data_IF_903097080716
#
_entry.id   IF_903097080716
#
_cell.length_a   1.000
_cell.length_b   1.000
_cell.length_c   1.000
_cell.angle_alpha   90.00
_cell.angle_beta   90.00
_cell.angle_gamma   90.00
#
_symmetry.space_group_name_H-M   'P 1'
#
loop_
_entity.id
_entity.type
_entity.pdbx_description
1 polymer ?
#
# COMPACT_ATOMS: atom_id res chain seq x y z
N UNK A 1 9.84 -13.53 -12.55
CA UNK A 1 10.36 -12.41 -14.15
C UNK A 1 11.82 -13.74 -14.29
N UNK A 2 11.88 -13.57 -15.79
CA UNK A 2 13.25 -14.42 -16.51
C UNK A 2 14.86 -13.99 -16.27
N UNK A 3 14.30 -12.60 -16.35
CA UNK A 3 15.45 -11.64 -16.11
C UNK A 3 15.13 -10.47 -15.70
N UNK A 4 15.51 -9.77 -14.49
CA UNK A 4 15.34 -8.39 -13.95
C UNK A 4 15.51 -7.67 -15.18
N UNK A 5 14.27 -6.03 -15.28
CA UNK A 5 13.94 -4.94 -16.08
C UNK A 5 14.48 -4.07 -15.52
N UNK A 6 14.75 -2.79 -15.87
CA UNK A 6 14.67 -1.49 -15.59
C UNK A 6 13.38 -0.93 -16.41
N UNK A 7 12.94 -0.04 -15.77
CA UNK A 7 12.04 0.83 -16.52
C UNK A 7 12.07 2.19 -16.19
N UNK A 8 12.01 3.23 -17.38
CA UNK A 8 12.40 4.44 -17.18
C UNK A 8 10.79 4.54 -16.56
N UNK A 9 10.22 5.75 -15.95
CA UNK A 9 9.11 6.13 -15.65
C UNK A 9 7.77 6.48 -17.06
N UNK A 10 8.53 7.10 -17.81
CA UNK A 10 8.00 7.83 -19.37
C UNK A 10 7.98 6.47 -20.02
N UNK A 11 8.31 5.27 -20.14
CA UNK A 11 8.54 4.00 -20.46
C UNK A 11 7.11 3.51 -19.92
N UNK A 12 7.11 3.33 -18.21
CA UNK A 12 6.04 2.57 -17.87
C UNK A 12 4.68 4.03 -18.47
N UNK A 13 4.37 4.77 -18.46
CA UNK A 13 3.67 5.83 -18.49
C UNK A 13 3.01 6.20 -19.80
N UNK A 14 3.89 5.65 -20.71
CA UNK A 14 3.60 5.84 -22.03
C UNK A 14 2.40 4.06 -22.17
N UNK A 15 3.31 2.96 -21.44
CA UNK A 15 1.77 2.38 -21.84
C UNK A 15 1.21 1.29 -20.90
N UNK A 16 0.85 1.99 -19.99
CA UNK A 16 -0.29 2.25 -18.64
C UNK A 16 -1.49 3.39 -19.29
N UNK A 17 -2.41 2.71 -18.75
CA UNK A 17 -3.55 3.79 -18.44
C UNK A 17 -4.09 4.86 -17.47
N UNK A 18 -3.81 5.91 -17.09
CA UNK A 18 -4.03 7.07 -16.18
C UNK A 18 -5.38 7.38 -15.92
N UNK A 19 -5.59 6.59 -14.64
CA UNK A 19 -7.51 7.02 -14.39
C UNK A 19 -7.01 7.98 -13.10
N UNK A 20 -7.71 8.93 -12.74
CA UNK A 20 -8.41 9.44 -11.66
C UNK A 20 -9.27 8.81 -11.04
N UNK A 21 -8.89 8.38 -9.32
CA UNK A 21 -9.35 7.43 -8.20
C UNK A 21 -9.45 8.24 -6.77
N UNK A 22 -10.37 8.66 -6.38
CA UNK A 22 -11.46 9.04 -5.13
C UNK A 22 -11.17 8.02 -4.15
N UNK A 23 -10.15 7.39 -3.25
CA UNK A 23 -10.42 6.54 -2.32
C UNK A 23 -10.76 7.37 -0.75
N UNK A 24 -10.95 6.47 -0.09
CA UNK A 24 -10.47 6.29 1.15
C UNK A 24 -9.31 5.99 2.12
N UNK A 25 -8.47 6.84 2.61
CA UNK A 25 -7.20 6.64 3.25
C UNK A 25 -7.48 6.50 4.68
N UNK A 26 -7.35 4.97 5.49
CA UNK A 26 -7.01 5.06 6.74
C UNK A 26 -6.14 4.43 7.49
N UNK A 27 -5.52 5.57 8.49
CA UNK A 27 -4.40 5.36 8.90
C UNK A 27 -4.83 4.18 10.23
N UNK A 28 -3.88 3.58 10.61
CA UNK A 28 -3.47 2.98 11.43
C UNK A 28 -3.98 3.14 13.02
N UNK A 29 -3.61 4.75 13.12
CA UNK A 29 -3.67 5.26 14.66
C UNK A 29 -5.25 5.86 14.46
N UNK A 30 -6.29 5.33 13.46
CA UNK A 30 -7.45 5.66 13.69
C UNK A 30 -7.85 7.06 13.30
N UNK A 31 -7.27 7.41 11.92
CA UNK A 31 -7.62 8.82 11.49
C UNK A 31 -7.60 8.42 10.00
N UNK A 32 -8.28 9.33 9.21
CA UNK A 32 -8.74 8.73 7.52
C UNK A 32 -8.78 10.10 7.03
N UNK A 33 -8.78 10.22 5.82
CA UNK A 33 -9.22 11.30 4.55
C UNK A 33 -9.74 10.23 3.61
N UNK A 34 -10.35 11.55 2.72
CA UNK A 34 -10.60 11.11 1.26
C UNK A 34 -9.57 11.96 0.53
N UNK A 35 -9.01 10.74 -0.35
CA UNK A 35 -7.59 11.57 -1.68
C UNK A 35 -8.21 11.14 -3.19
N UNK A 36 -8.50 12.32 -4.23
CA UNK A 36 -8.49 11.94 -5.17
C UNK A 36 -7.15 11.40 -5.81
N UNK A 37 -6.71 10.67 -5.92
CA UNK A 37 -5.08 9.95 -6.71
C UNK A 37 -5.43 9.99 -8.43
N UNK A 38 -4.34 10.60 -9.01
CA UNK A 38 -4.34 10.31 -10.28
C UNK A 38 -3.13 9.24 -10.52
N UNK A 39 -3.16 8.09 -11.51
CA UNK A 39 -2.47 6.76 -11.32
C UNK A 39 -3.25 5.72 -12.07
N UNK A 40 -2.65 4.12 -11.92
CA UNK A 40 -2.62 3.42 -12.68
C UNK A 40 -3.16 2.40 -12.11
N UNK A 41 -3.51 1.35 -12.42
CA UNK A 41 -3.34 -0.22 -12.15
C UNK A 41 -1.90 -0.85 -12.08
N UNK A 42 -1.91 -1.28 -10.93
CA UNK A 42 -0.52 -2.20 -10.50
C UNK A 42 -0.38 -3.26 -11.53
N UNK A 43 -1.75 -4.19 -11.48
CA UNK A 43 -1.66 -5.17 -12.77
C UNK A 43 -1.45 -4.60 -13.96
N UNK A 44 -1.37 -4.28 -14.70
CA UNK A 44 -0.92 -3.22 -15.94
C UNK A 44 0.68 -3.53 -15.78
N UNK A 45 1.60 -2.89 -14.84
CA UNK A 45 2.96 -3.12 -14.67
C UNK A 45 3.36 -4.45 -14.60
N UNK A 46 2.60 -5.45 -13.38
CA UNK A 46 3.52 -6.65 -13.40
C UNK A 46 2.59 -7.69 -15.00
N UNK A 47 1.80 -7.18 -15.91
CA UNK A 47 1.50 -7.65 -16.90
C UNK A 47 2.77 -7.19 -18.02
N UNK A 48 3.40 -5.97 -17.53
CA UNK A 48 4.60 -5.83 -18.44
C UNK A 48 6.02 -6.34 -18.35
N UNK A 49 6.17 -6.52 -16.80
CA UNK A 49 6.94 -7.23 -16.13
C UNK A 49 7.13 -8.57 -16.06
N UNK A 50 5.91 -9.04 -16.91
CA UNK A 50 5.93 -10.68 -17.28
C UNK A 50 6.77 -11.81 -15.93
N UNK A 51 6.14 -11.41 -14.58
CA UNK A 51 6.51 -12.69 -13.50
C UNK A 51 6.61 -13.71 -13.83
N UNK A 52 7.09 -14.91 -13.29
CA UNK A 52 7.39 -16.01 -13.51
C UNK A 52 6.05 -16.66 -12.62
N UNK A 53 5.20 -17.56 -13.38
CA UNK A 53 3.71 -18.41 -12.70
C UNK A 53 4.42 -18.81 -11.16
N UNK A 54 5.35 -19.11 -10.90
CA UNK A 54 5.75 -19.62 -9.30
C UNK A 54 5.76 -18.05 -8.52
N UNK A 55 5.76 -16.82 -9.19
CA UNK A 55 5.33 -15.49 -8.15
C UNK A 55 3.92 -15.56 -7.26
N UNK A 56 3.87 -15.48 -6.32
CA UNK A 56 2.78 -15.52 -4.89
C UNK A 56 2.77 -14.39 -4.45
N UNK A 57 3.80 -13.40 -4.70
CA UNK A 57 3.81 -11.80 -3.57
C UNK A 57 4.37 -10.93 -4.34
N UNK A 58 4.72 -9.58 -4.41
CA UNK A 58 5.09 -8.39 -4.89
C UNK A 58 5.37 -8.06 -3.36
N UNK A 59 7.10 -7.51 -3.74
CA UNK A 59 7.52 -6.60 -2.28
C UNK A 59 7.88 -5.50 -3.03
N UNK A 60 7.57 -4.12 -2.58
CA UNK A 60 8.32 -2.58 -2.97
C UNK A 60 9.20 -2.34 -2.18
N UNK A 61 10.25 -1.83 -2.70
CA UNK A 61 11.06 -1.24 -1.99
C UNK A 61 11.27 0.89 -2.16
N UNK A 62 11.69 1.62 -1.17
CA UNK A 62 11.40 2.70 -1.62
C UNK A 62 13.09 3.38 -1.62
N UNK A 63 13.13 4.44 -2.02
CA UNK A 63 14.40 5.10 -2.19
C UNK A 63 15.16 4.95 -1.11
N UNK A 64 16.11 4.59 -0.80
CA UNK A 64 17.42 5.54 0.47
C UNK A 64 18.32 6.15 -0.26
N UNK A 65 18.04 7.89 0.19
CA UNK A 65 18.99 8.84 0.01
C UNK A 65 18.79 9.71 1.17
N UNK A 66 19.20 8.81 2.35
CA UNK A 66 19.60 9.50 3.91
C UNK A 66 20.10 11.08 3.76
N UNK A 67 20.97 11.30 2.80
CA UNK A 67 21.51 12.87 2.49
C UNK A 67 20.20 14.26 1.98
N UNK A 68 19.35 13.75 1.14
CA UNK A 68 18.07 14.08 0.37
C UNK A 68 17.40 13.91 1.25
N UNK A 69 17.05 12.77 2.69
CA UNK A 69 15.92 12.70 2.87
C UNK A 69 15.99 12.46 4.57
N UNK A 70 16.27 13.65 5.11
CA UNK A 70 16.90 13.22 6.99
C UNK A 70 15.82 12.28 7.42
N UNK A 71 14.88 12.12 7.53
CA UNK A 71 14.29 11.27 8.19
C UNK A 71 14.64 9.67 7.75
N UNK A 72 15.15 9.27 7.23
CA UNK A 72 15.85 7.85 7.03
C UNK A 72 16.92 7.80 7.85
N UNK A 73 17.52 9.33 8.29
CA UNK A 73 18.54 8.92 9.29
C UNK A 73 18.31 7.89 10.81
N UNK A 74 16.87 8.41 10.94
CA UNK A 74 15.91 7.89 12.22
C UNK A 74 16.29 6.76 12.28
N UNK A 75 16.55 5.90 13.45
CA UNK A 75 16.47 4.68 13.75
C UNK A 75 14.87 3.99 14.00
N UNK A 76 14.06 4.96 13.52
CA UNK A 76 12.63 4.17 14.16
C UNK A 76 12.19 3.69 13.41
N UNK A 77 12.30 2.72 11.99
CA UNK A 77 12.66 2.27 11.16
C UNK A 77 13.35 1.61 10.48
N UNK A 78 13.45 0.35 9.97
CA UNK A 78 14.52 -0.43 9.04
C UNK A 78 14.83 0.25 7.86
N UNK A 79 15.53 1.12 7.55
CA UNK A 79 15.71 1.81 5.85
C UNK A 79 16.51 0.51 5.21
N UNK A 80 16.43 0.40 3.25
CA UNK A 80 14.48 0.89 2.68
C UNK A 80 13.50 0.46 3.81
N UNK A 81 12.27 1.40 3.32
CA UNK A 81 11.51 0.71 3.77
C UNK A 81 10.88 -0.10 2.90
N UNK A 82 10.23 -1.38 3.21
CA UNK A 82 9.57 -2.24 2.22
C UNK A 82 8.37 -2.46 2.55
N UNK A 83 7.62 -3.16 1.90
CA UNK A 83 6.04 -3.43 1.82
C UNK A 83 6.20 -4.44 0.98
N UNK A 84 4.87 -5.65 1.42
CA UNK A 84 4.46 -6.68 0.35
C UNK A 84 2.86 -7.01 -0.04
N UNK A 85 2.76 -7.54 -0.78
CA UNK A 85 1.28 -7.45 -1.16
C UNK A 85 1.00 -9.29 -1.89
N UNK A 86 -0.12 -9.94 -1.56
CA UNK A 86 0.11 -10.74 -2.26
C UNK A 86 -0.33 -11.03 -3.90
N UNK A 87 0.21 -11.65 -4.47
CA UNK A 87 -0.17 -11.44 -6.03
C UNK A 87 -1.90 -10.87 -6.69
N UNK A 88 -2.75 -11.60 -5.72
CA UNK A 88 -3.87 -11.59 -5.83
C UNK A 88 -4.13 -9.96 -5.55
N UNK A 89 -3.60 -9.73 -4.67
CA UNK A 89 -4.25 -8.28 -3.50
C UNK A 89 -3.30 -7.20 -4.90
N UNK A 90 -2.43 -7.23 -5.11
CA UNK A 90 -1.74 -6.64 -6.60
C UNK A 90 -2.57 -6.56 -7.44
N UNK A 91 -2.91 -7.81 -7.91
CA UNK A 91 -3.49 -7.73 -9.51
C UNK A 91 -5.32 -7.07 -9.22
N UNK A 92 -5.45 -6.87 -7.90
CA UNK A 92 -7.06 -6.43 -7.90
C UNK A 92 -6.92 -4.70 -8.36
N UNK A 93 -8.35 -4.74 -9.05
CA UNK A 93 -8.59 -3.27 -9.64
C UNK A 93 -8.37 -2.03 -9.03
N UNK A 94 -8.36 -2.48 -7.37
CA UNK A 94 -8.33 -0.91 -6.33
C UNK A 94 -6.95 -0.59 -6.07
N UNK A 95 -5.98 -2.15 -6.89
CA UNK A 95 -4.84 -1.55 -6.05
C UNK A 95 -4.11 -0.70 -7.37
N UNK A 96 -3.51 0.30 -7.15
CA UNK A 96 -2.63 1.36 -7.71
C UNK A 96 -1.25 1.38 -8.00
N UNK A 97 -0.95 2.33 -8.91
CA UNK A 97 0.11 2.91 -8.53
C UNK A 97 0.26 4.78 -8.82
N UNK A 98 -0.12 5.78 -7.78
CA UNK A 98 -0.32 6.56 -7.88
C UNK A 98 0.96 7.64 -8.51
N UNK A 99 0.56 8.51 -9.24
CA UNK A 99 1.80 9.69 -10.02
C UNK A 99 1.35 10.88 -9.59
N UNK A 100 0.07 11.59 -9.07
CA UNK A 100 -0.66 12.32 -8.69
C UNK A 100 -1.64 12.20 -7.68
N UNK A 101 -1.85 13.62 -7.01
CA UNK A 101 -3.32 13.84 -6.14
C UNK A 101 -3.86 15.31 -5.96
N UNK A 102 -4.93 15.23 -6.18
CA UNK A 102 -5.58 16.55 -5.68
C UNK A 102 -5.50 17.66 -7.74
N UNK A 103 -5.45 16.43 -8.68
CA UNK A 103 -5.22 17.46 -10.14
C UNK A 103 -3.58 17.79 -10.70
N UNK A 104 -2.83 17.34 -9.74
CA UNK A 104 -1.79 17.57 -9.62
C UNK A 104 -0.31 16.75 -9.62
N UNK A 105 1.19 16.56 -9.87
CA UNK A 105 1.91 16.16 -10.14
C UNK A 105 2.19 15.50 -8.67
N UNK A 106 2.39 14.25 -8.35
CA UNK A 106 3.09 13.74 -7.16
C UNK A 106 4.26 14.76 -6.69
N UNK A 107 3.82 15.33 -5.15
CA UNK A 107 4.59 15.48 -4.63
C UNK A 107 5.69 14.57 -3.71
N UNK A 108 7.15 15.39 -3.98
CA UNK A 108 7.98 14.61 -2.77
C UNK A 108 7.73 13.80 -1.87
N UNK A 109 6.99 14.66 -0.58
CA UNK A 109 6.58 14.74 0.61
C UNK A 109 5.47 13.57 0.33
N UNK A 110 4.51 13.03 -0.98
CA UNK A 110 3.58 12.35 -0.69
C UNK A 110 3.74 10.93 -1.16
N UNK A 111 5.24 10.80 -2.06
CA UNK A 111 5.81 9.54 -2.69
C UNK A 111 6.30 10.07 -3.62
N UNK A 112 6.43 11.16 -4.47
CA UNK A 112 7.37 10.61 -6.03
C UNK A 112 8.20 10.05 -6.11
N UNK A 113 8.29 9.44 -7.31
CA UNK A 113 7.32 9.64 -8.26
C UNK A 113 6.47 8.99 -8.25
N UNK A 114 6.36 7.71 -7.74
CA UNK A 114 5.25 7.16 -7.89
C UNK A 114 5.59 6.34 -6.58
N UNK A 115 4.05 5.84 -5.93
CA UNK A 115 3.37 5.38 -5.04
C UNK A 115 2.75 4.45 -5.39
N UNK A 116 2.13 3.23 -4.41
CA UNK A 116 1.11 2.36 -3.94
C UNK A 116 -0.05 3.03 -3.44
N UNK A 117 -1.22 3.14 -3.89
CA UNK A 117 -2.62 2.73 -3.06
C UNK A 117 -3.39 1.67 -3.26
N UNK A 118 -3.30 1.30 -2.01
CA UNK A 118 -4.15 -0.13 -1.46
C UNK A 118 -5.55 0.08 -0.63
N UNK A 119 -6.98 0.79 -0.56
CA UNK A 119 -7.73 1.77 -0.30
C UNK A 119 -8.16 0.73 0.99
N UNK A 120 -8.17 -0.38 0.69
CA UNK A 120 -8.85 -1.09 1.43
C UNK A 120 -7.95 -1.91 2.89
N UNK A 121 -6.46 -1.40 2.90
CA UNK A 121 -5.69 -1.64 3.67
C UNK A 121 -5.67 -0.43 4.43
N UNK A 122 -4.64 -0.50 5.78
CA UNK A 122 -4.13 0.63 6.60
C UNK A 122 -2.78 1.30 5.93
N UNK A 123 -2.77 2.78 5.64
CA UNK A 123 -2.11 3.46 4.97
C UNK A 123 -1.06 3.52 5.14
N UNK A 124 0.02 2.78 5.74
CA UNK A 124 1.23 2.45 5.92
C UNK A 124 1.25 1.26 5.08
N UNK A 125 0.72 0.03 4.57
CA UNK A 125 0.97 -0.66 3.15
C UNK A 125 0.82 0.04 2.00
N UNK A 126 0.65 1.12 2.00
CA UNK A 126 0.54 2.59 0.42
C UNK A 126 1.99 2.98 0.84
N UNK A 127 2.99 2.01 0.55
CA UNK A 127 4.23 2.58 0.47
C UNK A 127 5.03 3.44 -1.02
N UNK A 128 5.37 4.43 -0.25
CA UNK A 128 6.00 5.93 -1.25
C UNK A 128 7.37 5.52 -1.76
N UNK A 129 7.96 6.38 -2.89
CA UNK A 129 9.15 6.55 -3.40
C UNK A 129 9.80 5.47 -3.67
N UNK A 130 8.72 4.16 -4.69
CA UNK A 130 9.05 2.86 -5.08
C UNK A 130 10.38 2.70 -5.91
N UNK A 131 11.41 2.18 -5.66
CA UNK A 131 12.37 2.11 -6.42
C UNK A 131 12.61 0.99 -7.22
N UNK A 132 12.12 -0.28 -6.78
CA UNK A 132 12.42 -1.42 -6.92
C UNK A 132 11.06 -2.55 -6.43
N UNK A 133 10.69 -3.52 -7.60
CA UNK A 133 9.31 -4.00 -6.93
C UNK A 133 10.26 -5.82 -7.40
N UNK A 134 9.49 -6.47 -6.39
CA UNK A 134 10.30 -8.22 -6.56
C UNK A 134 9.05 -9.06 -6.88
N UNK A 135 9.33 -10.11 -7.31
CA UNK A 135 8.20 -10.84 -7.13
C UNK A 135 8.75 -12.18 -6.73
N UNK A 136 8.59 -13.09 -5.72
CA UNK A 136 8.67 -14.15 -4.78
C UNK A 136 7.27 -14.84 -5.01
N UNK A 137 8.06 -16.17 -4.78
CA UNK A 137 7.62 -17.48 -4.66
C UNK A 137 6.81 -17.46 -2.71
N UNK A 138 7.46 -16.82 -1.88
CA UNK A 138 7.50 -16.72 -0.22
C UNK A 138 7.13 -14.84 0.37
N UNK A 139 6.41 -15.22 1.33
CA UNK A 139 6.00 -13.91 1.74
C UNK A 139 6.91 -13.20 2.00
N UNK A 140 7.05 -12.53 1.62
CA UNK A 140 8.30 -11.05 2.02
C UNK A 140 8.14 -10.21 3.65
N UNK A 141 9.19 -10.37 4.01
CA UNK A 141 9.12 -9.31 5.42
C UNK A 141 9.06 -7.87 4.80
N UNK A 142 7.92 -7.32 5.96
CA UNK A 142 7.66 -6.17 5.71
C UNK A 142 8.32 -4.86 7.04
N UNK A 143 8.24 -3.84 6.59
CA UNK A 143 9.55 -3.05 7.70
C UNK A 143 8.86 -3.34 9.05
N UNK A 144 7.05 -2.92 8.96
CA UNK A 144 6.32 -2.55 10.25
C UNK A 144 6.54 -3.88 10.98
N UNK A 145 5.78 -5.54 10.23
CA UNK A 145 5.84 -6.32 10.72
C UNK A 145 7.41 -6.61 11.25
N UNK A 146 8.57 -6.24 10.72
CA UNK A 146 10.02 -6.69 10.99
C UNK A 146 9.81 -6.28 12.60
N UNK A 147 9.52 -5.23 12.48
CA UNK A 147 9.86 -3.59 13.86
C UNK A 147 8.94 -4.16 15.04
N UNK A 148 7.92 -4.13 14.64
CA UNK A 148 6.90 -4.59 16.01
C UNK A 148 5.55 -5.72 15.23
N UNK A 149 6.18 -6.99 15.55
CA UNK A 149 5.06 -8.04 14.87
C UNK A 149 3.75 -7.88 15.62
N UNK A 150 3.53 -7.64 16.74
CA UNK A 150 2.71 -8.06 17.81
C UNK A 150 1.66 -6.64 17.78
N UNK A 151 1.98 -5.65 16.45
CA UNK A 151 1.67 -4.56 16.55
C UNK A 151 0.67 -4.50 15.62
N UNK A 152 2.13 -4.98 14.19
CA UNK A 152 1.91 -4.67 13.15
C UNK A 152 1.64 -6.21 12.15
N UNK A 153 0.53 -6.50 10.98
CA UNK A 153 0.74 -7.72 10.57
C UNK A 153 0.95 -7.79 9.13
N UNK A 154 1.12 -8.62 8.53
CA UNK A 154 1.50 -8.46 7.35
C UNK A 154 0.18 -8.20 6.05
N UNK A 155 -0.84 -8.57 6.31
CA UNK A 155 -2.30 -7.70 5.53
C UNK A 155 -2.39 -6.75 6.17
N UNK A 156 -2.15 -6.08 7.11
CA UNK A 156 -2.96 -4.70 7.31
C UNK A 156 -4.38 -4.05 6.85
N UNK A 157 -5.22 -4.90 6.64
CA UNK A 157 -6.79 -5.04 6.12
C UNK A 157 -7.03 -4.14 7.06
N UNK A 158 -7.78 -3.32 6.71
CA UNK A 158 -8.97 -2.04 7.77
C UNK A 158 -9.92 -3.20 8.56
N UNK A 159 -9.98 -3.20 9.96
CA UNK A 159 -10.78 -4.34 10.64
C UNK A 159 -10.69 -3.66 12.02
N UNK A 160 -12.20 -2.89 11.97
CA UNK A 160 -12.68 -2.75 13.36
C UNK A 160 -12.99 -3.33 14.40
N UNK A 161 -13.04 -4.70 13.96
CA UNK A 161 -12.86 -6.07 15.16
C UNK A 161 -11.43 -6.36 15.96
N UNK A 162 -10.47 -5.56 15.29
CA UNK A 162 -9.05 -6.12 15.56
C UNK A 162 -8.20 -5.14 16.12
N UNK A 163 -8.36 -5.02 17.30
CA UNK A 163 -7.67 -3.70 18.04
C UNK A 163 -6.15 -3.31 17.70
N UNK A 164 -5.33 -2.51 17.45
CA UNK A 164 -4.30 -2.03 17.81
C UNK A 164 -3.99 -2.40 19.42
N UNK A 165 -2.79 -2.87 19.80
CA UNK A 165 -2.57 -3.06 21.24
C UNK A 165 -2.98 -1.73 22.15
N UNK A 166 -2.17 -0.76 21.31
CA UNK A 166 -3.04 0.51 22.41
C UNK A 166 -3.85 1.07 22.32
N UNK A 167 -4.53 1.08 21.13
CA UNK A 167 -6.11 1.98 21.03
C UNK A 167 -6.92 0.73 20.49
N UNK A 168 -8.24 1.75 20.11
CA UNK A 168 -9.73 0.88 19.67
C UNK A 168 -9.73 1.20 17.69
N UNK A 169 -9.42 -0.09 17.14
CA UNK A 169 -9.74 0.24 15.68
C UNK A 169 -11.63 0.72 15.14
N UNK A 170 -12.20 0.47 16.09
CA UNK A 170 -13.84 0.83 15.75
C UNK A 170 -14.20 1.38 15.49
N UNK A 171 -13.40 2.75 15.96
CA UNK A 171 -14.01 4.35 15.23
C UNK A 171 -12.71 4.82 14.97
N UNK A 172 -13.25 5.89 13.96
CA UNK A 172 -12.18 6.45 13.31
C UNK A 172 -12.85 8.26 13.50
N UNK A 173 -10.99 8.97 12.93
CA UNK A 173 -11.53 10.79 12.88
C UNK A 173 -10.91 10.69 11.67
N UNK A 174 -12.36 11.30 10.53
CA UNK A 174 -12.25 11.77 9.39
C UNK A 174 -11.52 13.23 9.31
N UNK A 175 -10.57 13.76 8.92
CA UNK A 175 -9.62 14.52 8.70
C UNK A 175 -11.26 16.16 7.80
N UNK A 176 -11.68 16.90 8.65
CA UNK A 176 -11.77 18.01 8.31
C UNK A 176 -13.63 17.67 9.15
N UNK A 177 -13.87 16.74 9.99
CA UNK A 177 -14.99 16.32 10.68
C UNK A 177 -14.55 16.55 12.13
N UNK A 178 -15.46 16.99 12.87
CA UNK A 178 -15.48 17.00 14.48
C UNK A 178 -15.86 15.91 15.13
N UNK A 179 -16.74 15.09 14.44
CA UNK A 179 -17.52 14.01 15.19
C UNK A 179 -16.32 12.37 15.08
N UNK A 180 -16.63 11.56 15.59
CA UNK A 180 -15.71 9.96 14.97
C UNK A 180 -16.61 9.76 14.63
N UNK A 181 -16.34 8.79 13.47
CA UNK A 181 -17.36 7.77 12.89
C UNK A 181 -17.05 6.05 13.26
N UNK A 182 -17.75 5.36 12.86
CA UNK A 182 -17.91 4.46 12.65
C UNK A 182 -16.13 3.40 11.87
N UNK A 183 -15.38 2.80 11.74
CA UNK A 183 -14.27 2.35 11.04
C UNK A 183 -15.15 0.81 10.57
N UNK A 184 -15.14 1.03 8.65
CA UNK A 184 -15.84 0.51 7.81
C UNK A 184 -14.75 -0.97 8.02
N UNK A 185 -15.51 -2.27 7.26
CA UNK A 185 -14.56 -3.40 7.30
C UNK A 185 -14.34 -3.24 5.70
N UNK A 186 -12.62 -3.41 5.48
CA UNK A 186 -11.68 -3.31 4.37
C UNK A 186 -12.30 -1.50 4.24
N UNK A 187 -12.18 -0.74 5.09
CA UNK A 187 -12.30 0.41 4.73
C UNK A 187 -13.50 1.19 3.80
N UNK A 188 -14.29 0.02 4.20
CA UNK A 188 -15.56 0.33 3.43
C UNK A 188 -15.51 -0.47 1.91
N UNK A 189 -14.57 -1.09 1.46
CA UNK A 189 -14.06 -1.61 0.32
C UNK A 189 -14.60 -3.50 0.74
N UNK A 190 -15.42 -3.88 1.21
CA UNK A 190 -15.65 -5.31 1.53
C UNK A 190 -16.52 -5.53 0.46
N UNK A 191 -17.24 -5.24 -0.37
CA UNK A 191 -17.94 -6.00 -1.82
C UNK A 191 -16.68 -6.34 -2.93
N UNK A 192 -15.61 -5.44 -2.74
CA UNK A 192 -14.53 -5.44 -3.47
C UNK A 192 -13.65 -6.86 -3.48
N UNK A 193 -13.40 -6.57 -2.26
CA UNK A 193 -12.37 -7.56 -1.42
C UNK A 193 -12.58 -8.88 -0.68
N UNK A 194 -13.20 -8.43 -0.07
CA UNK A 194 -13.83 -9.91 0.87
C UNK A 194 -13.44 -11.52 0.19
N UNK A 195 -14.01 -11.71 -0.91
CA UNK A 195 -13.77 -12.58 -1.46
C UNK A 195 -11.68 -13.47 -1.89
N UNK A 196 -11.11 -12.33 -1.42
CA UNK A 196 -10.14 -12.61 -1.55
C UNK A 196 -9.18 -13.59 0.42
N UNK A 197 -9.88 -13.41 0.87
CA UNK A 197 -9.38 -13.30 2.16
C UNK A 197 -10.61 -14.73 2.94
N UNK A 198 -11.77 -14.89 2.03
CA UNK A 198 -12.43 -16.02 2.58
C UNK A 198 -11.81 -16.88 3.52
N UNK A 199 -10.66 -17.96 3.23
CA UNK A 199 -10.00 -18.87 3.65
C UNK A 199 -9.45 -18.23 5.10
N UNK A 200 -9.16 -17.11 5.09
CA UNK A 200 -8.69 -16.78 6.09
C UNK A 200 -9.17 -15.93 7.55
N UNK A 201 -8.31 -16.47 8.77
CA UNK A 201 -8.89 -15.64 10.00
C UNK A 201 -8.68 -14.72 9.74
N UNK A 202 -9.14 -13.62 9.81
CA UNK A 202 -8.91 -11.76 10.04
C UNK A 202 -8.61 -11.68 11.06
N UNK A 203 -8.64 -12.76 12.78
CA UNK A 203 -8.47 -11.97 13.76
C UNK A 203 -6.60 -12.70 14.03
N UNK A 204 -6.37 -13.36 13.29
CA UNK A 204 -5.00 -13.95 13.40
C UNK A 204 -4.12 -13.32 12.02
N UNK A 205 -5.13 -13.19 10.66
CA UNK A 205 -3.99 -12.75 9.68
C UNK A 205 -3.83 -11.15 9.11
N UNK A 206 -3.93 -10.31 10.59
CA UNK A 206 -3.94 -8.86 9.99
C UNK A 206 -2.51 -8.01 9.46
#
# INVERSE_FOLDING_TARGET
MKKPQTFDLEKILSNVTIEDRVYRLRCVEAWSMVIPWQGFQLSELIKMAEPLSSAKYVQFVTVFRPEEMPGQQKRTIIWPYREGLRMDEAMNPLTILATGLYGHEMPNQNGAPIRLVVPWKYGFKSIKSIVEIRFLDTQPETSWETLAPWEYGFYANVNPSVNHPRWSQGTERRIGEFKRRETLMFNGYEEEVAHLYKDLDLTKFY
#
